data_IF_543956967808
#
_entry.id   IF_543956967808
#
_cell.length_a   1.000
_cell.length_b   1.000
_cell.length_c   1.000
_cell.angle_alpha   90.00
_cell.angle_beta   90.00
_cell.angle_gamma   90.00
#
_symmetry.space_group_name_H-M   'P 1'
#
loop_
_entity.id
_entity.type
_entity.pdbx_description
1 polymer ?
#
# COMPACT_ATOMS: atom_id res chain seq x y z
N UNK A 1 9.69 -6.15 19.89
CA UNK A 1 11.11 -6.28 19.28
C UNK A 1 10.98 -6.90 18.39
N UNK A 2 10.60 -6.54 16.59
CA UNK A 2 10.26 -7.09 15.64
C UNK A 2 11.85 -7.38 15.05
N UNK A 3 11.81 -8.54 15.43
CA UNK A 3 13.31 -9.38 14.81
C UNK A 3 13.74 -8.98 13.62
N UNK A 4 14.72 -8.06 13.04
CA UNK A 4 15.43 -7.72 11.75
C UNK A 4 16.52 -9.23 11.80
N UNK A 5 16.37 -10.12 11.66
CA UNK A 5 17.43 -11.04 11.01
C UNK A 5 17.40 -12.24 11.44
N UNK A 6 16.79 -12.68 10.00
CA UNK A 6 17.13 -13.97 9.41
C UNK A 6 16.17 -14.25 8.05
N UNK A 7 16.93 -13.54 6.61
CA UNK A 7 15.94 -14.10 5.58
C UNK A 7 16.89 -14.90 4.91
N UNK A 8 16.59 -16.47 5.11
CA UNK A 8 17.65 -17.58 4.33
C UNK A 8 16.95 -17.71 2.70
N UNK A 9 17.94 -18.07 2.07
CA UNK A 9 18.11 -18.53 0.46
C UNK A 9 16.70 -19.09 0.16
N UNK A 10 16.06 -19.65 0.68
CA UNK A 10 14.90 -20.23 0.59
C UNK A 10 13.50 -19.33 0.53
N UNK A 11 13.66 -18.02 0.55
CA UNK A 11 12.46 -17.31 0.60
C UNK A 11 11.22 -16.80 0.03
N UNK A 12 10.46 -17.63 0.32
CA UNK A 12 8.87 -17.99 -0.28
C UNK A 12 8.29 -16.16 0.48
N UNK A 13 8.90 -15.35 0.30
CA UNK A 13 8.12 -14.00 0.73
C UNK A 13 7.68 -13.09 -0.72
N UNK A 14 6.92 -12.15 -0.46
CA UNK A 14 6.45 -11.15 -1.38
C UNK A 14 6.30 -9.92 -1.04
N UNK A 15 7.46 -8.62 -1.27
CA UNK A 15 7.10 -7.40 -0.60
C UNK A 15 5.40 -6.75 -1.69
N UNK A 16 4.90 -6.65 -0.80
CA UNK A 16 3.38 -5.56 -1.46
C UNK A 16 3.42 -4.51 -0.96
N UNK A 17 3.21 -3.60 -2.03
CA UNK A 17 2.16 -2.09 -1.24
C UNK A 17 1.36 -1.72 -2.03
N UNK A 18 0.25 -0.58 -1.27
CA UNK A 18 -1.36 -0.64 -1.65
C UNK A 18 -0.72 0.89 -1.67
N UNK A 19 -1.43 1.05 -2.84
CA UNK A 19 -1.26 2.08 -3.69
C UNK A 19 -2.52 2.55 -3.67
N UNK A 20 -3.25 3.73 -3.01
CA UNK A 20 -4.59 4.47 -2.94
C UNK A 20 -4.69 5.63 -3.56
N UNK A 21 -4.00 5.75 -4.78
CA UNK A 21 -3.91 6.33 -6.20
C UNK A 21 -5.02 6.36 -7.02
N UNK A 22 -6.08 5.18 -6.69
CA UNK A 22 -7.33 4.80 -7.62
C UNK A 22 -8.19 5.43 -7.45
N UNK A 23 -8.27 6.90 -6.56
CA UNK A 23 -9.55 7.33 -6.53
C UNK A 23 -9.94 8.57 -6.63
N UNK A 24 -10.81 9.27 -6.87
CA UNK A 24 -11.54 10.77 -7.08
C UNK A 24 -11.53 11.30 -6.51
N UNK A 25 -12.35 11.15 -5.18
CA UNK A 25 -12.45 11.37 -3.99
C UNK A 25 -12.64 10.40 -2.28
N UNK A 26 -12.17 11.05 -1.39
CA UNK A 26 -11.72 9.75 -0.03
C UNK A 26 -13.02 8.76 0.22
N UNK A 27 -14.10 9.07 -0.57
CA UNK A 27 -15.41 7.96 -0.17
C UNK A 27 -15.57 6.74 -0.90
N UNK A 28 -14.42 6.61 -2.29
CA UNK A 28 -14.91 5.72 -3.89
C UNK A 28 -13.83 4.78 -3.77
N UNK A 29 -13.66 3.80 -3.13
CA UNK A 29 -12.55 2.99 -3.34
C UNK A 29 -12.77 1.84 -4.12
N UNK A 30 -11.75 1.43 -5.20
CA UNK A 30 -12.15 0.19 -5.98
C UNK A 30 -11.34 -1.11 -6.07
N UNK A 31 -12.17 -1.80 -4.92
CA UNK A 31 -11.26 -2.94 -4.95
C UNK A 31 -11.54 -4.15 -6.00
N UNK A 32 -11.74 -3.98 -7.48
CA UNK A 32 -12.26 -4.66 -8.30
C UNK A 32 -11.21 -5.36 -8.93
N UNK A 33 -11.13 -6.10 -9.45
CA UNK A 33 -10.26 -6.50 -10.70
C UNK A 33 -8.99 -6.78 -9.83
N UNK A 34 -8.25 -6.02 -10.55
CA UNK A 34 -6.42 -6.10 -10.07
C UNK A 34 -6.49 -5.29 -9.07
N UNK A 35 -7.69 -4.57 -8.13
CA UNK A 35 -7.25 -3.77 -7.07
C UNK A 35 -7.56 -4.67 -5.60
N UNK A 36 -8.21 -6.03 -6.19
CA UNK A 36 -8.60 -6.73 -5.09
C UNK A 36 -7.31 -7.70 -4.47
N UNK A 37 -6.82 -7.06 -3.48
CA UNK A 37 -6.30 -7.32 -2.18
C UNK A 37 -6.34 -8.57 -1.44
N UNK A 38 -7.96 -8.40 -0.90
CA UNK A 38 -7.88 -9.46 0.12
C UNK A 38 -7.96 -11.06 -1.61
N UNK A 39 -8.04 -10.99 -2.57
CA UNK A 39 -8.37 -12.02 -3.21
C UNK A 39 -6.67 -12.27 -3.66
N UNK A 40 -5.79 -11.19 -4.14
CA UNK A 40 -4.29 -11.44 -3.80
C UNK A 40 -3.46 -12.07 -2.86
N UNK A 41 -3.90 -11.89 -1.74
CA UNK A 41 -3.46 -12.41 0.01
C UNK A 41 -3.99 -13.82 -0.18
N UNK A 42 -5.23 -14.52 -0.18
CA UNK A 42 -5.80 -15.56 -0.46
C UNK A 42 -5.12 -16.44 -1.52
N UNK A 43 -4.72 -15.85 -2.81
CA UNK A 43 -3.96 -16.86 -3.51
C UNK A 43 -2.41 -16.62 -3.18
N UNK A 44 -1.79 -15.88 -2.55
CA UNK A 44 -0.29 -15.60 -2.62
C UNK A 44 -0.58 -17.00 -0.61
N UNK A 45 -1.60 -16.98 0.03
CA UNK A 45 -1.76 -17.80 1.43
C UNK A 45 -1.86 -19.65 0.49
N UNK A 46 -2.63 -19.62 -0.56
CA UNK A 46 -3.31 -21.19 -1.06
C UNK A 46 -2.03 -21.34 -1.77
N UNK A 47 -0.87 -20.35 -2.15
CA UNK A 47 0.63 -20.74 -2.96
C UNK A 47 1.95 -21.25 -1.80
N UNK A 48 1.15 -21.06 -0.90
CA UNK A 48 2.51 -21.00 0.53
C UNK A 48 3.60 -19.85 0.76
N UNK A 49 2.95 -18.77 0.12
CA UNK A 49 3.50 -17.74 0.14
C UNK A 49 3.56 -16.48 1.33
N UNK A 50 4.34 -16.28 2.41
CA UNK A 50 4.58 -15.62 2.77
C UNK A 50 4.50 -14.00 1.90
N UNK A 51 3.14 -12.76 3.17
CA UNK A 51 3.62 -11.82 2.64
C UNK A 51 3.94 -10.41 3.05
N UNK A 52 4.88 -9.94 2.70
CA UNK A 52 5.52 -8.72 3.76
C UNK A 52 3.98 -7.06 3.02
N UNK A 53 3.48 -7.01 3.75
CA UNK A 53 2.68 -5.69 3.09
C UNK A 53 3.05 -4.56 3.64
N UNK A 54 3.03 -3.53 3.04
CA UNK A 54 3.44 -1.88 3.30
C UNK A 54 1.96 -1.52 3.14
N UNK A 55 0.62 -1.63 3.90
CA UNK A 55 -0.12 -0.40 4.11
C UNK A 55 0.01 1.07 4.15
N UNK A 56 0.84 1.53 3.67
CA UNK A 56 1.45 2.99 3.94
C UNK A 56 0.48 4.25 2.93
N UNK A 57 0.21 5.18 3.58
CA UNK A 57 -0.48 5.94 2.57
C UNK A 57 0.54 6.49 1.05
N UNK A 58 1.93 6.88 1.64
CA UNK A 58 3.20 6.84 0.62
C UNK A 58 4.07 5.73 0.69
N UNK A 59 3.73 5.08 -0.74
CA UNK A 59 4.92 4.37 -0.83
C UNK A 59 6.13 4.20 -1.75
N UNK A 60 5.88 5.45 -2.63
CA UNK A 60 7.11 5.49 -3.85
C UNK A 60 6.22 4.94 -4.85
N UNK A 61 7.47 3.47 -5.21
CA UNK A 61 7.29 2.44 -5.97
C UNK A 61 6.97 3.68 -7.10
N UNK A 62 7.94 4.60 -7.13
CA UNK A 62 7.70 4.89 -9.15
C UNK A 62 6.16 5.88 -9.38
N UNK A 63 5.24 5.69 -8.24
CA UNK A 63 4.05 6.09 -8.72
C UNK A 63 4.02 7.58 -8.45
N UNK A 64 2.80 8.51 -9.75
CA UNK A 64 3.01 9.52 -9.41
C UNK A 64 2.42 10.06 -8.28
N UNK A 65 3.03 10.98 -7.65
CA UNK A 65 2.53 11.77 -6.31
C UNK A 65 3.16 10.70 -5.18
N UNK A 66 4.13 9.83 -5.55
CA UNK A 66 4.28 8.71 -4.59
C UNK A 66 3.61 7.71 -4.16
N UNK A 67 2.31 7.68 -4.65
CA UNK A 67 0.86 6.81 -4.59
C UNK A 67 0.20 7.75 -3.55
N UNK A 68 0.09 8.95 -3.40
CA UNK A 68 -0.53 9.90 -2.78
C UNK A 68 -1.50 10.13 -3.37
N UNK A 69 -3.12 10.84 -2.75
CA UNK A 69 -3.82 10.98 -3.90
C UNK A 69 -4.23 12.45 -4.07
N UNK A 70 -4.37 13.12 -5.50
CA UNK A 70 -3.82 14.05 -5.91
C UNK A 70 -4.85 14.94 -5.16
N UNK A 71 -5.80 14.54 -5.08
CA UNK A 71 -7.26 15.63 -4.49
C UNK A 71 -6.59 15.98 -2.97
N UNK A 72 -5.40 15.32 -2.82
CA UNK A 72 -5.28 16.25 -0.92
C UNK A 72 -4.40 17.82 -1.39
N UNK A 73 -4.32 18.27 -2.79
CA UNK A 73 -4.35 19.24 -3.22
C UNK A 73 -5.03 20.49 -3.08
N UNK A 74 -6.36 19.80 -2.87
CA UNK A 74 -7.34 20.91 -3.04
C UNK A 74 -7.40 21.63 -1.40
N UNK A 75 -6.88 20.78 -0.46
CA UNK A 75 -6.63 21.44 0.82
C UNK A 75 -6.06 22.58 1.56
N UNK A 76 -5.58 23.86 1.39
CA UNK A 76 -5.06 24.88 1.75
C UNK A 76 -3.89 24.29 2.73
N UNK A 77 -2.43 24.48 2.93
CA UNK A 77 -1.69 23.98 3.64
C UNK A 77 -1.92 23.34 4.54
N UNK A 78 -2.46 22.11 3.73
CA UNK A 78 -1.89 20.62 4.30
C UNK A 78 -0.39 20.06 3.95
N UNK A 79 -0.07 19.38 5.33
CA UNK A 79 1.51 18.88 5.49
C UNK A 79 1.35 17.58 5.44
N UNK A 80 1.58 16.86 3.99
CA UNK A 80 1.36 15.90 3.97
C UNK A 80 2.95 15.22 4.67
N UNK A 81 2.49 13.94 4.83
CA UNK A 81 3.33 12.86 5.93
C UNK A 81 4.25 13.56 7.15
N UNK A 82 3.05 14.27 8.08
CA UNK A 82 2.86 15.01 8.89
C UNK A 82 2.02 14.69 10.18
N UNK A 83 1.62 15.17 11.08
CA UNK A 83 0.67 14.77 12.11
C UNK A 83 -0.62 15.52 12.01
N UNK A 84 -0.36 15.95 11.05
CA UNK A 84 -1.77 17.24 10.47
C UNK A 84 -3.29 16.44 10.45
N UNK A 85 -4.45 17.39 11.59
CA UNK A 85 -5.74 16.37 11.97
C UNK A 85 -6.43 16.91 10.47
N UNK A 86 -6.09 17.10 9.58
CA UNK A 86 -6.34 18.11 8.38
C UNK A 86 -6.83 16.91 7.19
#
# INVERSE_FOLDING_TARGET
MVNLFNISPDLYTIGVSIRITGMIDYKDFDFSGRNNISQFLTLAQQNGLYVLLRPTPYVNAELEYGGLPYWLNKYDGIKLRSHDPM
#
